data_IF_110751341416
#
_entry.id   IF_110751341416
#
_cell.length_a   1.000
_cell.length_b   1.000
_cell.length_c   1.000
_cell.angle_alpha   90.00
_cell.angle_beta   90.00
_cell.angle_gamma   90.00
#
_symmetry.space_group_name_H-M   'P 1'
#
loop_
_entity.id
_entity.type
_entity.pdbx_description
1 polymer ?
#
# COMPACT_ATOMS: atom_id res chain seq x y z
N UNK A 1 -15.70 19.79 -2.12
CA UNK A 1 -16.63 18.59 -2.57
C UNK A 1 -15.46 17.00 -2.89
N UNK A 2 -15.95 16.66 -2.03
CA UNK A 2 -14.81 15.02 -2.57
C UNK A 2 -14.87 14.93 -3.95
N UNK A 3 -14.31 13.97 -4.50
CA UNK A 3 -14.23 13.65 -5.73
C UNK A 3 -15.18 12.17 -6.34
N UNK A 4 -16.19 12.46 -6.76
CA UNK A 4 -17.13 11.00 -6.51
C UNK A 4 -16.36 9.50 -6.75
N UNK A 5 -15.01 9.35 -6.76
CA UNK A 5 -13.90 8.16 -7.05
C UNK A 5 -13.36 7.16 -5.83
N UNK A 6 -13.62 7.69 -5.01
CA UNK A 6 -12.94 7.12 -3.50
C UNK A 6 -13.27 5.86 -2.84
N UNK A 7 -14.38 5.28 -3.10
CA UNK A 7 -14.72 4.00 -2.55
C UNK A 7 -13.99 3.14 -3.24
N UNK A 8 -13.81 2.61 -4.46
CA UNK A 8 -13.02 1.73 -5.05
C UNK A 8 -11.33 1.55 -4.80
N UNK A 9 -10.90 2.79 -4.79
CA UNK A 9 -9.46 2.53 -4.63
C UNK A 9 -9.35 2.22 -3.12
N UNK A 10 -10.11 2.92 -2.17
CA UNK A 10 -10.24 2.45 -0.66
C UNK A 10 -10.48 0.65 -0.50
N UNK A 11 -11.12 0.53 -1.42
CA UNK A 11 -11.66 -1.00 -0.76
C UNK A 11 -10.28 -1.90 -1.65
N UNK A 12 -9.83 -1.33 -2.32
CA UNK A 12 -8.92 -2.08 -3.09
C UNK A 12 -7.75 -2.24 -2.20
N UNK A 13 -7.29 -0.98 -1.28
CA UNK A 13 -5.89 -1.02 -0.37
C UNK A 13 -6.71 -2.26 1.08
N UNK A 14 -8.22 -2.18 1.05
CA UNK A 14 -8.19 -3.13 2.26
C UNK A 14 -8.34 -4.66 1.11
N UNK A 15 -8.73 -4.60 0.56
CA UNK A 15 -8.60 -6.23 -1.19
C UNK A 15 -7.29 -6.49 -0.61
N UNK A 16 -5.53 -5.76 -0.84
CA UNK A 16 -4.78 -5.73 -0.83
C UNK A 16 -4.02 -6.29 0.38
N UNK A 17 -4.85 -5.70 1.21
CA UNK A 17 -4.22 -5.78 3.00
C UNK A 17 -4.58 -7.47 3.41
N UNK A 18 -5.73 -7.63 2.65
CA UNK A 18 -6.36 -8.71 3.41
C UNK A 18 -5.84 -9.73 2.82
N UNK A 19 -5.21 -9.68 1.73
CA UNK A 19 -4.91 -10.92 0.48
C UNK A 19 -3.26 -11.03 1.44
N UNK A 20 -2.54 -10.07 1.95
CA UNK A 20 -1.26 -9.91 2.21
C UNK A 20 -1.25 -10.78 3.50
N UNK A 21 -2.24 -10.31 4.86
CA UNK A 21 -2.56 -11.04 5.66
C UNK A 21 -3.03 -12.62 6.13
N UNK A 22 -3.48 -12.86 4.34
CA UNK A 22 -3.96 -14.15 4.55
C UNK A 22 -2.90 -15.25 4.25
N UNK A 23 -2.25 -14.51 3.30
CA UNK A 23 -1.33 -15.33 2.66
C UNK A 23 -0.45 -15.50 3.76
N UNK A 24 0.23 -14.55 4.18
CA UNK A 24 1.14 -14.87 5.72
C UNK A 24 0.72 -15.63 6.73
N UNK A 25 -0.53 -15.85 7.08
CA UNK A 25 -1.15 -16.42 7.76
C UNK A 25 -1.26 -18.19 7.87
N UNK A 26 -1.61 -18.50 6.16
CA UNK A 26 -2.06 -19.47 5.56
C UNK A 26 -0.77 -20.38 5.20
N UNK A 27 0.47 -19.98 4.91
CA UNK A 27 1.57 -20.66 4.49
C UNK A 27 2.65 -20.18 5.28
N UNK A 28 2.69 -19.78 6.51
CA UNK A 28 3.94 -19.29 7.25
C UNK A 28 3.64 -20.53 8.66
N UNK A 29 4.86 -21.32 9.29
CA UNK A 29 4.95 -22.16 10.01
C UNK A 29 5.72 -20.99 10.88
N UNK A 30 5.35 -20.06 11.31
CA UNK A 30 5.29 -18.85 12.15
C UNK A 30 5.72 -19.17 13.67
N UNK A 31 7.05 -19.37 13.52
CA UNK A 31 7.53 -19.69 15.00
C UNK A 31 7.36 -18.86 16.10
N UNK A 32 6.76 -18.96 17.55
CA UNK A 32 6.65 -18.50 19.01
C UNK A 32 7.97 -18.19 19.44
N UNK A 33 7.94 -17.05 19.94
CA UNK A 33 9.01 -17.24 20.71
C UNK A 33 8.78 -16.70 22.26
N UNK A 34 8.79 -17.38 23.08
CA UNK A 34 8.28 -17.31 24.38
C UNK A 34 6.33 -17.28 24.71
N UNK A 35 6.01 -17.85 23.11
CA UNK A 35 4.64 -17.36 23.16
C UNK A 35 3.88 -16.41 22.52
N UNK A 36 5.04 -15.43 22.26
CA UNK A 36 4.65 -13.89 21.56
C UNK A 36 5.07 -14.67 20.06
N UNK A 37 4.94 -13.54 19.12
CA UNK A 37 5.29 -13.42 17.90
C UNK A 37 6.79 -12.33 17.77
N UNK A 38 7.70 -13.09 16.92
CA UNK A 38 8.97 -11.94 16.59
C UNK A 38 8.55 -11.64 15.43
N UNK A 39 8.29 -10.79 15.01
CA UNK A 39 8.12 -9.50 13.88
C UNK A 39 9.64 -8.44 13.59
N UNK A 40 10.67 -8.75 12.60
CA UNK A 40 11.00 -7.72 12.29
C UNK A 40 10.11 -6.82 11.54
N UNK A 41 9.88 -6.10 11.51
CA UNK A 41 9.12 -4.92 10.06
C UNK A 41 10.46 -4.26 10.04
N UNK A 42 10.53 -4.33 8.51
CA UNK A 42 11.99 -3.20 8.00
C UNK A 42 10.58 -2.61 6.66
N UNK A 43 10.73 -1.35 6.99
CA UNK A 43 9.70 -0.50 6.59
C UNK A 43 9.88 -0.51 4.84
N UNK A 44 9.47 -1.39 3.87
CA UNK A 44 9.53 -1.42 2.35
C UNK A 44 8.32 -0.67 1.94
N UNK A 45 8.46 -0.30 1.02
CA UNK A 45 7.44 0.84 0.71
C UNK A 45 7.04 0.49 -1.11
N UNK A 46 5.64 0.14 -0.93
CA UNK A 46 5.01 -0.42 -2.20
C UNK A 46 4.48 0.89 -2.88
N UNK A 47 4.75 1.12 -3.98
CA UNK A 47 4.73 2.28 -5.07
C UNK A 47 3.53 2.11 -5.75
N UNK A 48 2.53 2.53 -6.34
CA UNK A 48 1.80 2.39 -7.61
C UNK A 48 2.25 2.84 -8.77
N UNK A 49 1.69 1.21 -9.20
CA UNK A 49 2.23 1.41 -11.03
C UNK A 49 2.13 2.67 -11.47
N UNK A 50 2.25 3.86 -12.69
CA UNK A 50 2.17 5.16 -12.79
C UNK A 50 0.98 4.70 -14.39
N UNK A 51 -0.12 5.44 -13.86
CA UNK A 51 -1.28 5.61 -14.57
C UNK A 51 -1.75 7.00 -14.60
N UNK A 52 -2.66 6.92 -15.60
CA UNK A 52 -3.42 8.32 -15.94
C UNK A 52 -4.53 8.49 -14.13
N UNK A 53 -5.14 7.39 -14.25
CA UNK A 53 -6.33 7.53 -13.33
C UNK A 53 -5.51 7.28 -12.21
N UNK A 54 -4.12 6.68 -11.55
CA UNK A 54 -3.50 6.85 -10.52
C UNK A 54 -2.84 8.61 -10.14
N UNK A 55 -2.30 9.31 -11.27
CA UNK A 55 -2.20 10.54 -11.37
C UNK A 55 -3.28 11.40 -10.84
N UNK A 56 -4.43 11.22 -11.46
CA UNK A 56 -5.60 12.06 -11.42
C UNK A 56 -5.85 12.37 -9.78
N UNK A 57 -5.85 10.93 -9.15
CA UNK A 57 -6.47 11.06 -8.01
C UNK A 57 -5.29 11.06 -6.49
N UNK A 58 -4.24 10.57 -6.89
CA UNK A 58 -3.19 10.65 -5.83
C UNK A 58 -2.33 12.19 -5.88
N UNK A 59 -2.58 12.77 -7.20
CA UNK A 59 -1.34 13.48 -7.72
C UNK A 59 0.23 12.71 -8.22
N UNK A 60 0.85 13.50 -8.17
CA UNK A 60 2.71 13.08 -9.27
C UNK A 60 3.41 13.52 -8.14
N UNK A 61 4.48 13.28 -7.77
CA UNK A 61 5.89 13.43 -7.52
C UNK A 61 6.68 13.56 -8.06
N UNK A 62 8.02 14.47 -8.47
CA UNK A 62 8.79 14.35 -9.16
C UNK A 62 10.39 13.88 -8.51
N UNK A 63 10.93 12.77 -8.93
CA UNK A 63 12.34 12.71 -8.36
C UNK A 63 13.33 13.32 -9.51
N UNK A 64 14.33 13.17 -8.52
CA UNK A 64 16.06 14.35 -9.33
C UNK A 64 15.95 13.71 -10.63
N UNK A 65 15.30 12.62 -11.42
CA UNK A 65 16.05 11.98 -12.62
C UNK A 65 14.26 12.74 -13.73
N UNK A 66 13.32 13.80 -12.88
CA UNK A 66 12.48 13.88 -13.36
C UNK A 66 11.04 13.52 -13.72
N UNK A 67 11.16 11.80 -13.47
CA UNK A 67 10.22 10.71 -13.75
C UNK A 67 8.44 11.31 -12.66
N UNK A 68 7.72 11.22 -13.21
CA UNK A 68 6.64 10.88 -12.69
C UNK A 68 6.34 10.11 -12.10
N UNK A 69 6.22 10.45 -10.40
CA UNK A 69 5.86 8.95 -9.73
C UNK A 69 4.44 9.46 -9.17
N UNK A 70 3.27 8.29 -8.76
CA UNK A 70 2.49 8.62 -7.81
C UNK A 70 2.97 9.42 -6.60
N UNK A 71 2.09 10.11 -6.39
CA UNK A 71 2.19 10.90 -5.00
C UNK A 71 2.16 10.21 -4.38
N UNK A 72 2.61 9.66 -3.00
CA UNK A 72 2.03 8.63 -1.86
C UNK A 72 0.68 9.45 -1.03
N UNK A 73 -0.59 9.16 -0.61
CA UNK A 73 -1.27 9.68 -0.08
C UNK A 73 -0.99 10.11 1.69
N UNK A 74 -1.14 11.57 1.19
CA UNK A 74 -1.62 12.06 2.35
C UNK A 74 -2.55 11.52 3.54
N UNK A 75 -2.49 10.53 4.51
CA UNK A 75 -3.71 10.71 5.07
C UNK A 75 -3.60 12.12 6.11
N UNK A 76 -4.00 13.07 6.56
CA UNK A 76 -4.47 14.05 6.94
C UNK A 76 -5.43 13.84 8.17
#
# INVERSE_FOLDING_TARGET
MPKQNEPELYAAFIELNDLMINEFYQNSECRLWNNFRLIAIDGSRLQLPISKEIIEIFGCSKNNHKTKLPASPSIS
#
